data_IF_566975127239
#
_entry.id   IF_566975127239
#
_cell.length_a   1.000
_cell.length_b   1.000
_cell.length_c   1.000
_cell.angle_alpha   90.00
_cell.angle_beta   90.00
_cell.angle_gamma   90.00
#
_symmetry.space_group_name_H-M   'P 1'
#
loop_
_entity.id
_entity.type
_entity.pdbx_description
1 polymer ?
#
# COMPACT_ATOMS: atom_id res chain seq x y z
N UNK A 1 -6.53 10.15 5.58
CA UNK A 1 -7.20 9.71 4.08
C UNK A 1 -6.21 9.85 2.64
N UNK A 2 -5.88 9.11 2.21
CA UNK A 2 -4.95 9.29 1.26
C UNK A 2 -5.64 9.12 -0.32
N UNK A 3 -4.92 8.80 -1.48
CA UNK A 3 -5.19 8.42 -2.70
C UNK A 3 -3.83 7.77 -3.50
N UNK A 4 -4.61 6.70 -4.09
CA UNK A 4 -3.76 5.90 -5.09
C UNK A 4 -4.38 5.58 -6.12
N UNK A 5 -3.33 5.78 -7.33
CA UNK A 5 -3.93 5.61 -8.19
C UNK A 5 -4.03 4.28 -9.08
N UNK A 6 -5.54 3.42 -9.22
CA UNK A 6 -5.86 2.78 -9.73
C UNK A 6 -4.67 1.16 -10.83
N UNK A 7 -3.67 2.30 -11.32
CA UNK A 7 -2.43 1.62 -12.07
C UNK A 7 -1.61 0.91 -10.56
N UNK A 8 -1.49 1.26 -9.45
CA UNK A 8 -0.51 1.12 -8.69
C UNK A 8 -1.54 -0.20 -7.56
N UNK A 9 -2.30 -0.13 -7.89
CA UNK A 9 -3.52 -0.51 -6.59
C UNK A 9 -3.93 -2.13 -7.11
N UNK A 10 -3.43 -3.14 -6.19
CA UNK A 10 -3.08 -4.61 -6.49
C UNK A 10 -4.70 -4.80 -5.68
N UNK A 11 -4.22 -5.32 -4.13
CA UNK A 11 -6.17 -5.37 -3.47
C UNK A 11 -5.52 -4.54 -2.63
N UNK A 12 -7.22 -4.07 -2.16
CA UNK A 12 -6.84 -3.49 -0.49
C UNK A 12 -6.58 -4.16 0.10
N UNK A 13 -6.82 -5.62 0.21
CA UNK A 13 -5.85 -6.39 1.19
C UNK A 13 -4.70 -6.80 1.62
N UNK A 14 -3.79 -6.51 0.48
CA UNK A 14 -2.72 -6.40 0.34
C UNK A 14 -1.93 -5.19 0.99
N UNK A 15 -2.46 -4.11 0.40
CA UNK A 15 -2.50 -2.95 1.03
C UNK A 15 -2.76 -2.27 2.66
N UNK A 16 -3.52 -2.85 2.83
CA UNK A 16 -3.64 -2.69 4.36
C UNK A 16 -2.83 -3.76 5.11
N UNK A 17 -2.38 -5.03 5.05
CA UNK A 17 -1.30 -5.92 5.38
C UNK A 17 0.16 -5.36 5.28
N UNK A 18 0.17 -4.48 4.66
CA UNK A 18 1.62 -3.70 4.18
C UNK A 18 1.13 -2.56 5.08
N UNK A 19 -0.12 -1.98 5.12
CA UNK A 19 0.13 -0.79 5.89
C UNK A 19 0.18 -1.50 7.80
N UNK A 20 -0.33 -1.86 8.01
CA UNK A 20 -0.68 -2.55 9.34
C UNK A 20 1.36 -3.44 9.37
N UNK A 21 1.93 -4.13 9.02
CA UNK A 21 3.25 -4.06 8.99
C UNK A 21 4.49 -3.17 8.95
N UNK A 22 3.84 -1.81 8.50
CA UNK A 22 4.57 -0.64 8.68
C UNK A 22 4.68 -0.26 9.75
N UNK A 23 3.39 0.54 10.61
CA UNK A 23 3.06 0.25 11.62
C UNK A 23 3.23 -0.85 12.86
N UNK A 24 3.77 -1.89 12.48
CA UNK A 24 3.88 -3.31 13.09
C UNK A 24 4.32 -3.07 14.53
N UNK A 25 5.96 -2.25 14.22
CA UNK A 25 6.69 -1.65 15.27
C UNK A 25 5.49 -0.19 16.66
N UNK A 26 4.74 -0.08 15.88
CA UNK A 26 3.81 0.72 17.36
C UNK A 26 2.18 -0.19 17.39
N UNK A 27 2.55 -1.53 17.42
CA UNK A 27 1.58 -2.31 17.44
C UNK A 27 1.15 -2.43 19.27
N UNK A 28 2.00 -2.20 19.87
CA UNK A 28 1.94 -2.33 21.57
C UNK A 28 1.43 -0.88 22.15
N UNK A 29 1.11 0.26 21.09
CA UNK A 29 0.29 1.69 21.50
C UNK A 29 -1.12 1.53 20.85
N UNK A 30 -1.17 0.28 19.97
CA UNK A 30 -2.27 0.64 18.94
C UNK A 30 -3.22 -0.73 19.62
N UNK A 31 -4.29 -0.38 19.36
CA UNK A 31 -5.33 -1.80 20.00
C UNK A 31 -5.20 -2.63 18.88
N UNK A 32 -4.21 -3.92 18.92
CA UNK A 32 -4.95 -5.20 17.83
C UNK A 32 -6.52 -5.22 17.83
N UNK A 33 -6.57 -5.43 16.43
CA UNK A 33 -7.53 -5.72 15.26
C UNK A 33 -8.67 -4.49 15.23
N UNK A 34 -7.81 -2.93 16.05
CA UNK A 34 -8.56 -1.98 15.66
C UNK A 34 -7.94 -1.46 14.19
N UNK A 35 -7.43 -2.17 13.65
CA UNK A 35 -6.99 -1.21 12.07
C UNK A 35 -7.97 -1.81 11.32
N UNK A 36 -8.02 -0.76 10.29
CA UNK A 36 -9.06 -0.79 9.78
C UNK A 36 -8.92 0.31 8.67
N UNK A 37 -8.64 -0.19 6.81
CA UNK A 37 -8.76 0.30 5.87
C UNK A 37 -9.71 0.28 4.86
N UNK A 38 -10.93 1.71 5.07
CA UNK A 38 -11.67 1.33 4.07
C UNK A 38 -11.51 2.58 3.45
N UNK A 39 -12.16 1.96 2.23
CA UNK A 39 -12.30 2.72 1.03
C UNK A 39 -13.38 4.25 0.88
N UNK A 40 -13.24 5.11 0.87
CA UNK A 40 -13.84 6.18 1.09
C UNK A 40 -14.46 6.64 -0.27
N UNK A 41 -13.72 6.75 -1.93
CA UNK A 41 -14.35 6.94 -3.04
C UNK A 41 -13.64 5.91 -4.00
N UNK A 42 -13.98 5.42 -5.35
CA UNK A 42 -13.62 4.82 -6.25
C UNK A 42 -13.51 6.04 -7.33
N UNK A 43 -12.61 6.24 -7.80
CA UNK A 43 -12.67 7.27 -9.78
C UNK A 43 -12.00 6.66 -10.23
N UNK A 44 -12.31 7.10 -11.89
CA UNK A 44 -11.72 6.25 -12.84
C UNK A 44 -10.63 6.10 -12.63
N UNK A 45 -9.64 6.86 -12.17
CA UNK A 45 -8.02 6.96 -12.24
C UNK A 45 -7.29 7.00 -10.89
N UNK A 46 -8.02 6.87 -9.74
CA UNK A 46 -7.31 6.84 -8.43
C UNK A 46 -8.43 6.62 -7.54
N UNK A 47 -8.22 5.76 -6.29
CA UNK A 47 -8.74 5.35 -5.20
C UNK A 47 -8.71 5.82 -3.60
N UNK A 48 -9.91 6.67 -3.22
CA UNK A 48 -9.23 7.36 -1.99
C UNK A 48 -9.54 5.93 -0.99
N UNK A 49 -8.71 6.44 -0.10
CA UNK A 49 -8.80 5.67 1.10
C UNK A 49 -8.79 6.00 2.28
N UNK A 50 -9.21 5.56 3.44
CA UNK A 50 -8.75 6.21 5.12
C UNK A 50 -8.74 4.97 5.76
N UNK A 51 -7.48 4.84 6.26
CA UNK A 51 -7.05 3.99 7.29
C UNK A 51 -7.13 5.06 8.47
N UNK A 52 -7.86 3.92 9.46
CA UNK A 52 -8.38 4.12 10.39
C UNK A 52 -7.60 3.05 11.72
N UNK A 53 -7.57 3.54 13.01
CA UNK A 53 -6.76 3.15 14.39
C UNK A 53 -7.33 3.17 15.15
N UNK A 54 -7.35 2.37 16.49
CA UNK A 54 -7.85 3.00 17.90
C UNK A 54 -6.12 2.92 18.49
N UNK A 55 -5.96 3.90 19.17
CA UNK A 55 -4.84 3.89 19.98
C UNK A 55 -5.21 3.74 21.72
N UNK A 56 -4.44 3.13 22.23
CA UNK A 56 -4.46 2.66 23.96
C UNK A 56 -4.85 3.51 24.43
N UNK A 57 -3.51 4.32 23.89
CA UNK A 57 -3.67 6.35 24.42
C UNK A 57 -3.42 7.25 23.86
N UNK A 58 -4.54 8.33 24.07
CA UNK A 58 -3.95 9.61 23.47
C UNK A 58 -2.70 9.83 23.05
N UNK A 59 -1.95 10.19 22.14
CA UNK A 59 -0.54 10.37 22.05
C UNK A 59 -0.37 10.89 20.75
N UNK A 60 -0.84 12.31 19.92
CA UNK A 60 -0.52 13.42 18.96
C UNK A 60 0.54 13.15 18.70
N UNK A 61 2.12 12.67 19.21
CA UNK A 61 3.31 12.74 18.13
C UNK A 61 3.46 11.45 17.46
N UNK A 62 2.89 10.23 18.52
CA UNK A 62 3.14 8.73 17.89
C UNK A 62 1.86 8.70 16.60
N UNK A 63 0.60 9.32 16.90
CA UNK A 63 -0.45 9.75 15.68
C UNK A 63 0.87 9.98 14.30
N UNK A 64 1.65 11.24 14.51
CA UNK A 64 1.90 11.65 13.51
C UNK A 64 3.29 10.76 13.24
N UNK A 65 3.89 10.57 14.21
CA UNK A 65 4.77 9.44 13.60
C UNK A 65 4.61 8.14 12.63
N UNK A 66 3.48 7.50 13.11
CA UNK A 66 2.65 6.53 12.38
C UNK A 66 2.25 6.50 11.27
N UNK A 67 1.15 7.68 11.31
CA UNK A 67 0.82 8.40 10.00
C UNK A 67 1.98 8.65 8.70
N UNK A 68 2.82 9.39 9.25
CA UNK A 68 4.54 9.61 8.29
C UNK A 68 5.15 8.07 7.83
N UNK A 69 5.20 7.26 8.84
CA UNK A 69 5.68 5.75 8.21
C UNK A 69 4.67 5.29 7.66
N UNK A 70 3.06 4.97 7.40
CA UNK A 70 2.47 4.72 6.88
C UNK A 70 2.65 5.08 5.41
N UNK A 71 2.61 6.45 5.80
CA UNK A 71 2.66 7.02 4.14
C UNK A 71 3.77 7.24 3.37
N UNK A 72 5.34 6.79 3.90
CA UNK A 72 6.17 6.94 3.88
C UNK A 72 6.07 5.19 2.62
N UNK A 73 5.82 4.11 3.83
CA UNK A 73 5.58 2.76 3.34
C UNK A 73 4.85 2.97 1.68
N UNK A 74 3.62 3.55 1.89
CA UNK A 74 2.77 3.26 0.98
C UNK A 74 3.22 4.21 -0.41
N UNK A 75 4.49 5.28 -0.06
CA UNK A 75 5.03 6.28 -1.46
C UNK A 75 5.97 4.71 -1.92
N UNK A 76 6.56 3.79 -1.27
CA UNK A 76 7.98 2.81 -1.69
C UNK A 76 7.22 1.57 -1.93
N UNK A 77 5.87 1.14 -2.01
CA UNK A 77 5.28 0.09 -2.47
C UNK A 77 4.76 0.56 -3.74
N UNK A 78 3.89 2.11 -4.13
CA UNK A 78 3.56 2.52 -5.43
C UNK A 78 5.04 2.82 -6.59
N UNK A 79 6.20 3.46 -5.96
CA UNK A 79 7.35 3.46 -6.41
C UNK A 79 7.71 2.08 -6.83
N UNK A 80 7.63 0.93 -6.50
CA UNK A 80 8.60 -0.21 -6.18
C UNK A 80 7.54 -0.57 -7.48
N UNK A 81 5.96 -0.62 -7.31
CA UNK A 81 4.96 -1.37 -8.65
C UNK A 81 5.44 -0.61 -9.74
N UNK A 82 5.38 1.06 -9.71
CA UNK A 82 5.69 2.03 -10.79
C UNK A 82 6.78 1.35 -11.70
N UNK A 83 8.15 0.53 -10.78
CA UNK A 83 8.97 -0.05 -11.63
C UNK A 83 8.71 -1.22 -12.35
N UNK A 84 7.62 -1.98 -12.08
CA UNK A 84 7.02 -3.31 -12.64
C UNK A 84 5.72 -2.68 -13.35
N UNK A 85 5.18 -2.02 -14.11
CA UNK A 85 4.32 -1.47 -14.88
C UNK A 85 4.92 -1.05 -15.71
N UNK A 86 5.81 -0.36 -15.83
CA UNK A 86 7.36 0.63 -16.54
C UNK A 86 7.80 -0.55 -17.21
N UNK A 87 8.00 -2.07 -16.80
CA UNK A 87 8.67 -3.27 -17.74
C UNK A 87 8.48 -3.26 -19.01
N UNK A 88 8.01 -3.45 -20.29
CA UNK A 88 6.95 -3.49 -21.06
C UNK A 88 7.42 -4.92 -21.32
N UNK A 89 6.06 -5.90 -20.95
CA UNK A 89 6.53 -7.00 -21.63
C UNK A 89 7.04 -7.28 -22.57
N UNK A 90 8.62 -7.89 -22.36
CA UNK A 90 9.05 -8.58 -23.16
C UNK A 90 8.37 -9.28 -23.86
N UNK A 91 8.63 -9.58 -25.27
CA UNK A 91 8.07 -10.61 -26.25
C UNK A 91 8.23 -12.08 -25.78
N UNK A 92 7.43 -12.81 -25.69
CA UNK A 92 7.58 -13.97 -25.32
C UNK A 92 9.13 -14.87 -26.22
N UNK A 93 10.09 -14.74 -25.43
CA UNK A 93 10.71 -15.60 -26.33
C UNK A 93 10.37 -16.62 -27.12
N UNK A 94 9.84 -16.73 -28.22
CA UNK A 94 9.79 -17.24 -29.27
C UNK A 94 10.63 -18.72 -29.27
N UNK A 95 10.42 -19.87 -28.54
CA UNK A 95 10.52 -21.21 -28.27
C UNK A 95 11.69 -21.89 -29.69
N UNK A 96 12.50 -21.76 -29.43
CA UNK A 96 13.33 -21.50 -30.61
C UNK A 96 13.29 -22.75 -31.75
N UNK A 97 13.14 -22.41 -32.97
CA UNK A 97 13.50 -23.39 -34.45
C UNK A 97 15.15 -23.64 -34.69
N UNK A 98 15.58 -24.67 -34.04
CA UNK A 98 17.08 -24.58 -34.51
C UNK A 98 16.89 -25.62 -36.13
N UNK A 99 17.74 -25.64 -37.08
CA UNK A 99 18.24 -25.96 -38.44
C UNK A 99 17.73 -25.13 -39.22
N UNK A 100 18.63 -24.33 -39.79
CA UNK A 100 20.00 -24.90 -41.19
C UNK A 100 21.21 -24.32 -41.00
#
# INVERSE_FOLDING_TARGET
EFEIDLKYLTTVEELEKNLIDAISSFQELIKPESYYLRVAEVRKDNVAMKFQYILKKPNKEMERVIRKKAIRRLVEIITERKKFADKPLGPPDEIGHSVI
#
